data_IF_360655710315
#
_entry.id   IF_360655710315
#
_cell.length_a   1.000
_cell.length_b   1.000
_cell.length_c   1.000
_cell.angle_alpha   90.00
_cell.angle_beta   90.00
_cell.angle_gamma   90.00
#
_symmetry.space_group_name_H-M   'P 1'
#
loop_
_entity.id
_entity.type
_entity.pdbx_description
1 polymer ?
#
# COMPACT_ATOMS: atom_id res chain seq x y z
N UNK A 1 31.84 26.85 10.53
CA UNK A 1 32.13 25.45 10.80
C UNK A 1 30.99 24.56 11.47
N UNK A 2 30.36 23.73 11.07
CA UNK A 2 29.28 23.34 11.64
C UNK A 2 29.44 22.03 12.58
N UNK A 3 29.40 21.60 13.47
CA UNK A 3 30.48 20.70 14.63
C UNK A 3 29.71 19.60 14.12
N UNK A 4 30.21 18.47 14.22
CA UNK A 4 30.09 17.16 13.81
C UNK A 4 30.09 16.02 14.96
N UNK A 5 29.17 15.17 15.36
CA UNK A 5 29.38 14.75 16.31
C UNK A 5 28.93 13.04 15.72
N UNK A 6 29.99 11.94 16.63
CA UNK A 6 30.09 10.66 16.22
C UNK A 6 29.99 9.92 17.58
N UNK A 7 29.48 8.72 17.30
CA UNK A 7 29.98 7.85 18.82
C UNK A 7 29.78 6.44 18.28
N UNK A 8 30.20 5.19 18.65
CA UNK A 8 30.61 4.37 18.20
C UNK A 8 28.97 3.15 17.62
N UNK A 9 27.38 4.18 18.01
CA UNK A 9 26.01 3.79 17.40
C UNK A 9 25.98 4.44 16.44
N UNK A 10 26.81 5.64 16.05
CA UNK A 10 26.71 6.44 14.76
C UNK A 10 26.65 8.03 14.77
N UNK A 11 26.24 9.00 13.74
CA UNK A 11 26.14 9.98 14.12
C UNK A 11 25.24 10.75 15.38
N UNK A 12 25.54 11.50 15.63
CA UNK A 12 24.90 12.03 17.01
C UNK A 12 24.42 13.25 16.50
N UNK A 13 23.09 13.59 17.43
CA UNK A 13 22.07 14.64 17.51
C UNK A 13 21.84 15.39 18.75
N UNK A 14 22.25 16.27 18.85
CA UNK A 14 21.62 17.55 20.49
C UNK A 14 20.45 18.12 20.15
N UNK A 15 19.65 17.74 21.08
CA UNK A 15 18.70 18.22 21.33
C UNK A 15 18.61 19.04 22.53
N UNK A 16 17.31 19.63 23.17
CA UNK A 16 17.35 20.20 24.06
C UNK A 16 17.07 19.72 25.83
N UNK A 17 16.63 18.57 25.43
CA UNK A 17 16.58 17.24 26.05
C UNK A 17 17.27 15.89 26.00
N UNK A 18 18.47 16.11 25.53
CA UNK A 18 19.25 15.30 25.41
C UNK A 18 20.30 14.77 24.23
N UNK A 19 21.11 14.32 24.13
CA UNK A 19 21.93 13.89 23.27
C UNK A 19 21.79 12.05 23.13
N UNK A 20 21.64 11.83 21.32
CA UNK A 20 21.01 10.82 21.19
C UNK A 20 22.04 10.68 19.52
N UNK A 21 22.57 9.25 19.48
CA UNK A 21 23.16 8.45 19.08
C UNK A 21 22.03 7.57 17.61
N UNK A 22 22.15 7.80 16.71
CA UNK A 22 21.54 7.54 15.36
C UNK A 22 22.15 5.79 14.79
N UNK A 23 21.66 4.75 15.17
CA UNK A 23 22.19 4.06 14.35
C UNK A 23 20.89 3.26 13.48
N UNK A 24 21.37 2.93 12.37
CA UNK A 24 20.20 2.38 11.43
C UNK A 24 20.92 1.56 10.68
N UNK A 25 20.02 0.04 9.74
CA UNK A 25 20.56 -1.07 9.20
C UNK A 25 21.18 -0.17 8.10
N UNK A 26 22.09 -0.96 7.36
CA UNK A 26 22.33 -0.41 6.20
C UNK A 26 23.93 0.53 6.29
N UNK A 27 23.54 1.00 7.28
CA UNK A 27 24.70 2.20 7.74
C UNK A 27 26.57 1.66 6.49
N UNK A 28 26.42 2.86 6.26
CA UNK A 28 27.95 2.58 4.98
C UNK A 28 27.78 1.37 4.03
N UNK A 29 26.32 0.67 4.03
CA UNK A 29 26.33 0.39 2.57
C UNK A 29 26.32 1.51 1.14
N UNK A 30 26.80 1.03 -0.05
CA UNK A 30 26.60 1.93 -1.24
C UNK A 30 26.31 1.69 -2.43
N UNK A 31 26.05 -0.22 -2.27
CA UNK A 31 25.50 -0.51 -3.35
C UNK A 31 23.78 -0.94 -4.21
N UNK A 32 23.18 -0.10 -3.48
CA UNK A 32 22.09 0.16 -3.65
C UNK A 32 21.93 0.14 -5.44
N UNK A 33 22.23 0.86 -5.82
CA UNK A 33 22.46 1.22 -7.60
C UNK A 33 22.85 0.10 -7.79
N UNK A 34 23.54 -0.72 -7.89
CA UNK A 34 24.28 -2.01 -8.41
C UNK A 34 23.00 -3.09 -7.96
N UNK A 35 22.63 -3.35 -6.81
CA UNK A 35 21.64 -4.20 -6.58
C UNK A 35 20.67 -4.08 -6.89
N UNK A 36 19.60 -2.87 -7.13
CA UNK A 36 18.64 -2.83 -8.33
C UNK A 36 18.80 -2.92 -9.72
N UNK A 37 19.92 -2.59 -10.52
CA UNK A 37 20.79 -3.01 -11.52
C UNK A 37 20.72 -4.27 -12.29
N UNK A 38 21.31 -5.06 -11.08
CA UNK A 38 21.35 -6.60 -11.16
C UNK A 38 19.94 -7.80 -10.80
N UNK A 39 18.89 -6.96 -10.55
CA UNK A 39 17.42 -7.56 -10.26
C UNK A 39 17.07 -6.84 -11.85
N UNK A 40 17.53 -6.23 -11.86
CA UNK A 40 16.69 -5.54 -13.76
C UNK A 40 17.15 -6.60 -14.66
N UNK A 41 18.54 -7.13 -14.76
CA UNK A 41 19.05 -7.34 -15.87
C UNK A 41 19.21 -8.66 -15.40
N UNK A 42 18.50 -9.52 -14.65
CA UNK A 42 18.49 -10.81 -14.17
C UNK A 42 17.76 -11.50 -15.26
N UNK A 43 18.09 -12.35 -15.83
CA UNK A 43 18.12 -13.39 -16.69
C UNK A 43 16.75 -14.59 -16.43
N UNK A 44 16.68 -14.97 -15.27
CA UNK A 44 16.51 -16.13 -14.61
C UNK A 44 16.40 -15.85 -12.67
N UNK A 45 15.41 -16.70 -12.12
CA UNK A 45 15.20 -16.91 -10.77
C UNK A 45 16.34 -16.59 -10.46
N UNK A 46 17.33 -17.78 -10.51
CA UNK A 46 18.94 -17.52 -9.43
C UNK A 46 19.71 -16.41 -9.62
N UNK A 47 20.01 -15.97 -10.91
CA UNK A 47 20.25 -14.48 -11.08
C UNK A 47 19.85 -13.29 -10.24
N UNK A 48 18.45 -13.26 -10.03
CA UNK A 48 17.65 -12.61 -9.39
C UNK A 48 17.74 -12.66 -8.32
N UNK A 49 17.89 -13.99 -7.13
CA UNK A 49 18.06 -14.48 -6.38
C UNK A 49 19.37 -14.31 -5.52
N UNK A 50 20.60 -14.02 -6.49
CA UNK A 50 21.82 -13.83 -6.01
C UNK A 50 21.66 -12.48 -5.76
N UNK A 51 21.04 -11.63 -6.71
CA UNK A 51 21.31 -9.59 -6.72
C UNK A 51 20.85 -9.57 -5.48
N UNK A 52 19.93 -9.92 -5.01
CA UNK A 52 18.85 -9.72 -3.95
C UNK A 52 20.13 -10.47 -2.33
N UNK A 53 20.36 -11.43 -2.36
CA UNK A 53 21.67 -11.80 -1.96
C UNK A 53 22.35 -10.81 -1.47
N UNK A 54 22.62 -9.56 -2.20
CA UNK A 54 24.10 -8.50 -2.08
C UNK A 54 23.40 -7.63 -0.60
N UNK A 55 22.06 -7.34 -0.75
CA UNK A 55 21.30 -7.14 0.91
C UNK A 55 22.07 -5.48 0.69
N UNK A 56 21.86 -4.53 0.00
CA UNK A 56 22.49 -3.40 -0.11
C UNK A 56 21.55 -2.64 0.07
N UNK A 57 20.04 -3.25 -0.40
CA UNK A 57 18.43 -2.47 0.07
C UNK A 57 18.38 -3.03 0.70
N UNK A 58 18.06 -2.40 1.87
CA UNK A 58 17.75 -2.51 3.69
C UNK A 58 16.44 -3.00 3.77
N UNK A 59 15.64 -2.76 2.83
CA UNK A 59 14.02 -2.74 3.15
C UNK A 59 13.06 -3.29 2.10
N UNK A 60 12.38 -4.14 1.75
CA UNK A 60 11.29 -4.24 0.77
C UNK A 60 10.66 -4.80 1.07
N UNK A 61 9.30 -5.53 1.04
CA UNK A 61 8.48 -6.55 0.26
C UNK A 61 8.80 -6.68 -0.87
N UNK A 62 9.11 -7.76 -1.59
CA UNK A 62 9.77 -7.68 -2.93
C UNK A 62 8.94 -9.47 -3.23
N UNK A 63 8.22 -9.15 -4.63
CA UNK A 63 8.16 -10.33 -5.83
C UNK A 63 8.97 -10.42 -6.69
N UNK A 64 8.67 -11.53 -7.28
CA UNK A 64 9.32 -11.75 -8.60
C UNK A 64 7.75 -13.00 -8.93
N UNK A 65 8.40 -12.32 -10.21
CA UNK A 65 7.45 -13.43 -11.77
C UNK A 65 8.41 -13.89 -12.63
N UNK A 66 8.82 -15.19 -12.95
CA UNK A 66 8.78 -15.26 -15.18
C UNK A 66 8.42 -16.28 -15.73
N UNK A 67 8.54 -16.01 -16.67
CA UNK A 67 7.72 -16.80 -17.90
C UNK A 67 8.09 -18.27 -17.58
N UNK A 68 9.02 -18.85 -17.03
CA UNK A 68 8.81 -20.11 -16.62
C UNK A 68 7.95 -20.73 -15.32
N UNK A 69 6.99 -19.76 -14.73
CA UNK A 69 6.49 -19.78 -14.14
C UNK A 69 6.74 -19.99 -12.44
N UNK A 70 7.90 -19.56 -12.00
CA UNK A 70 8.58 -19.08 -11.09
C UNK A 70 7.47 -17.95 -10.68
N UNK A 71 7.30 -17.91 -9.28
CA UNK A 71 6.90 -17.06 -8.49
C UNK A 71 7.23 -16.94 -7.41
N UNK A 72 7.71 -15.81 -6.51
CA UNK A 72 8.37 -15.83 -5.48
C UNK A 72 8.27 -14.36 -4.43
N UNK A 73 7.89 -14.60 -3.00
CA UNK A 73 7.84 -13.39 -2.42
C UNK A 73 9.04 -13.32 -1.11
N UNK A 74 9.31 -12.26 -0.93
CA UNK A 74 10.11 -12.32 0.10
C UNK A 74 10.01 -11.05 1.01
N UNK A 75 10.01 -11.25 2.27
CA UNK A 75 10.20 -9.98 2.76
C UNK A 75 11.71 -9.58 3.35
N UNK A 76 12.21 -8.97 2.18
CA UNK A 76 13.52 -8.11 1.83
C UNK A 76 13.79 -7.34 3.42
N UNK A 77 14.68 -7.67 4.27
CA UNK A 77 15.07 -6.52 4.94
C UNK A 77 16.77 -7.30 5.57
N UNK A 78 17.42 -5.83 5.96
CA UNK A 78 18.77 -6.07 6.94
C UNK A 78 18.11 -6.23 8.60
N UNK A 79 17.37 -6.90 8.88
CA UNK A 79 16.91 -7.04 10.45
C UNK A 79 18.13 -7.05 11.59
N UNK A 80 18.31 -6.27 12.46
CA UNK A 80 19.78 -6.20 13.04
C UNK A 80 19.50 -7.47 14.22
N UNK A 81 20.13 -8.33 14.15
CA UNK A 81 20.24 -9.01 15.77
C UNK A 81 20.30 -8.48 17.12
N UNK A 82 19.78 -8.46 17.67
CA UNK A 82 18.95 -7.46 18.60
C UNK A 82 19.20 -8.40 20.13
N UNK A 83 19.18 -7.58 20.96
CA UNK A 83 19.14 -8.26 22.20
C UNK A 83 18.12 -8.00 22.78
N UNK A 84 17.35 -9.80 23.81
CA UNK A 84 15.93 -9.15 24.58
C UNK A 84 16.22 -8.30 25.77
N UNK A 85 15.07 -7.94 25.83
CA UNK A 85 14.81 -7.55 26.87
C UNK A 85 14.61 -5.85 26.63
N UNK A 86 14.95 -5.32 25.66
CA UNK A 86 14.72 -3.73 25.65
C UNK A 86 13.66 -3.70 24.09
N UNK A 87 13.19 -2.34 24.44
CA UNK A 87 11.75 -2.06 23.60
C UNK A 87 12.67 -0.89 22.38
N UNK A 88 13.38 -1.84 21.61
CA UNK A 88 13.62 -1.43 20.22
C UNK A 88 12.18 -0.71 19.50
N UNK A 89 11.82 0.28 20.13
CA UNK A 89 10.79 1.23 19.46
C UNK A 89 11.03 2.58 20.44
N UNK A 90 12.23 2.82 21.45
CA UNK A 90 12.22 3.45 22.04
C UNK A 90 13.54 4.04 22.08
N UNK A 91 13.84 5.21 22.95
CA UNK A 91 14.92 5.58 23.25
C UNK A 91 16.10 4.92 24.06
N UNK A 92 17.03 4.14 23.79
CA UNK A 92 17.83 2.77 24.37
C UNK A 92 18.96 3.40 25.50
N UNK A 93 19.72 2.66 26.18
CA UNK A 93 20.70 3.05 26.60
C UNK A 93 21.77 3.07 26.03
N UNK A 94 22.90 4.22 25.74
CA UNK A 94 24.18 4.39 24.54
C UNK A 94 25.26 3.58 25.32
N UNK A 95 24.93 3.62 26.49
CA UNK A 95 26.81 3.12 27.33
C UNK A 95 26.97 1.94 27.50
N UNK A 96 25.73 1.09 27.26
CA UNK A 96 25.75 -0.08 27.09
C UNK A 96 26.59 -0.75 25.94
N UNK A 97 27.49 -1.95 25.37
CA UNK A 97 27.51 -2.73 24.32
C UNK A 97 26.25 -3.58 23.81
N UNK A 98 24.94 -3.98 24.79
CA UNK A 98 23.98 -4.81 24.51
C UNK A 98 23.03 -4.06 23.85
N UNK A 99 22.94 -3.02 23.19
CA UNK A 99 22.42 -2.00 22.50
C UNK A 99 22.68 -1.71 20.81
N UNK A 100 24.18 -2.35 21.14
CA UNK A 100 24.79 -1.88 19.42
C UNK A 100 25.25 -3.36 19.25
N UNK A 101 24.04 -3.91 17.95
CA UNK A 101 24.22 -4.89 17.58
C UNK A 101 25.16 -4.82 15.94
N UNK A 102 25.11 -5.74 15.82
CA UNK A 102 26.52 -6.13 14.63
C UNK A 102 26.57 -6.90 13.63
N UNK A 103 25.75 -7.51 13.73
CA UNK A 103 24.73 -8.26 12.86
C UNK A 103 23.64 -8.82 12.26
N UNK A 104 22.96 -8.73 10.68
CA UNK A 104 21.88 -8.91 10.78
C UNK A 104 21.28 -10.12 10.68
N UNK A 105 20.48 -10.85 10.49
CA UNK A 105 19.03 -11.61 10.11
C UNK A 105 20.14 -12.51 9.02
N UNK A 106 21.21 -13.48 8.74
CA UNK A 106 21.29 -14.01 7.61
C UNK A 106 20.05 -13.64 6.21
N UNK A 107 20.24 -13.99 5.19
CA UNK A 107 19.39 -13.85 4.12
C UNK A 107 18.35 -14.92 3.66
N UNK A 108 19.04 -16.51 3.84
CA UNK A 108 18.73 -17.40 3.42
C UNK A 108 16.95 -17.98 4.75
N UNK A 109 17.08 -17.02 6.16
CA UNK A 109 16.76 -16.99 7.42
C UNK A 109 15.39 -15.95 6.95
N UNK A 110 15.42 -15.15 6.40
CA UNK A 110 14.14 -14.35 6.39
C UNK A 110 12.97 -14.76 5.40
N UNK A 111 11.66 -14.55 6.13
CA UNK A 111 10.56 -14.90 5.46
C UNK A 111 10.51 -15.24 4.13
N UNK A 112 10.57 -16.01 3.33
CA UNK A 112 9.84 -16.13 1.80
C UNK A 112 9.49 -17.39 1.53
N UNK A 113 8.86 -16.86 0.44
CA UNK A 113 7.64 -18.34 -0.14
C UNK A 113 7.95 -18.23 -1.56
N UNK A 114 8.37 -19.46 -2.01
CA UNK A 114 8.66 -20.03 -3.54
C UNK A 114 7.70 -20.82 -4.18
N UNK A 115 7.48 -20.89 -5.20
CA UNK A 115 6.25 -21.83 -5.80
C UNK A 115 5.34 -22.64 -4.68
N UNK A 116 4.41 -21.86 -4.11
CA UNK A 116 3.74 -22.60 -3.65
C UNK A 116 2.46 -23.03 -3.95
N UNK A 117 2.02 -24.26 -3.43
CA UNK A 117 1.19 -25.22 -3.57
C UNK A 117 -0.33 -24.60 -4.39
N UNK A 118 -0.78 -23.19 -3.64
CA UNK A 118 -1.64 -22.33 -4.14
C UNK A 118 -1.64 -21.56 -5.22
N UNK A 119 -0.10 -21.90 -6.01
CA UNK A 119 0.17 -21.05 -6.94
C UNK A 119 -0.24 -19.35 -7.02
N UNK A 120 -0.14 -19.01 -5.56
CA UNK A 120 -0.32 -17.40 -5.44
C UNK A 120 0.88 -17.08 -4.71
N UNK A 121 1.28 -16.08 -4.67
CA UNK A 121 2.06 -15.12 -3.93
C UNK A 121 1.87 -13.54 -3.96
N UNK A 122 1.16 -13.30 -2.74
CA UNK A 122 0.82 -11.71 -2.19
C UNK A 122 1.62 -11.09 -1.54
N UNK A 123 1.18 -9.70 -1.25
CA UNK A 123 1.84 -8.75 -0.20
C UNK A 123 1.01 -7.79 -0.20
N UNK A 124 0.05 -7.25 0.37
CA UNK A 124 -0.65 -6.24 0.75
C UNK A 124 -0.44 -4.95 1.87
N UNK A 125 1.03 -5.36 2.61
CA UNK A 125 1.46 -4.34 3.71
C UNK A 125 0.87 -5.17 5.02
N UNK A 126 0.33 -7.07 4.74
CA UNK A 126 0.60 -7.87 5.46
C UNK A 126 1.82 -8.23 5.67
N UNK A 127 1.28 -8.85 7.13
CA UNK A 127 2.24 -9.83 7.95
C UNK A 127 2.92 -10.89 6.74
N UNK A 128 4.44 -10.91 6.84
CA UNK A 128 4.61 -12.38 5.68
C UNK A 128 4.59 -13.42 6.13
N UNK A 129 4.19 -13.92 7.04
CA UNK A 129 3.34 -15.02 7.60
C UNK A 129 2.07 -15.30 7.28
N UNK A 130 1.50 -14.45 6.08
CA UNK A 130 0.31 -14.81 5.41
C UNK A 130 0.82 -14.09 3.72
N UNK A 131 1.48 -14.86 3.43
CA UNK A 131 1.86 -14.32 1.81
C UNK A 131 0.84 -15.21 0.72
N UNK A 132 0.87 -16.45 1.44
CA UNK A 132 -0.05 -17.36 0.04
C UNK A 132 -1.20 -18.05 0.78
N UNK A 133 -2.29 -18.34 -0.39
CA UNK A 133 -3.07 -19.54 0.57
C UNK A 133 -2.53 -20.64 1.02
N UNK A 134 -3.10 -21.57 2.08
CA UNK A 134 -2.43 -22.31 2.49
C UNK A 134 -1.41 -22.73 3.33
N UNK A 135 -0.77 -24.04 2.65
CA UNK A 135 0.30 -24.21 3.24
C UNK A 135 1.75 -23.64 2.00
N UNK A 136 2.56 -23.40 2.39
CA UNK A 136 4.18 -22.52 2.16
C UNK A 136 3.89 -21.49 3.09
N UNK A 137 3.29 -20.97 3.71
CA UNK A 137 3.43 -19.64 4.17
C UNK A 137 4.51 -19.72 5.26
N UNK A 138 5.81 -18.88 5.41
CA UNK A 138 6.57 -19.26 6.96
C UNK A 138 6.26 -19.14 8.05
N UNK A 139 6.93 -19.61 9.18
CA UNK A 139 6.46 -20.13 10.25
C UNK A 139 6.88 -18.99 11.27
N UNK A 140 5.77 -18.38 11.94
CA UNK A 140 6.17 -17.19 12.60
C UNK A 140 6.93 -17.03 14.21
N UNK A 141 6.76 -18.53 14.58
CA UNK A 141 7.78 -18.88 15.56
C UNK A 141 8.90 -19.22 15.59
N UNK A 142 9.59 -18.98 14.39
CA UNK A 142 11.01 -19.01 14.25
C UNK A 142 11.64 -17.53 14.64
N UNK A 143 10.97 -16.44 14.51
CA UNK A 143 11.55 -15.14 14.39
C UNK A 143 11.36 -14.70 16.17
N UNK A 144 11.88 -14.21 16.54
CA UNK A 144 12.22 -13.85 17.65
C UNK A 144 11.55 -11.95 17.67
N UNK A 145 10.56 -11.52 18.93
CA UNK A 145 9.93 -10.03 18.43
C UNK A 145 10.78 -9.00 18.56
N UNK A 146 12.14 -9.00 19.00
CA UNK A 146 12.63 -8.49 18.37
C UNK A 146 13.26 -7.52 17.21
N UNK A 147 12.92 -8.85 16.31
CA UNK A 147 12.88 -8.36 14.87
C UNK A 147 12.09 -7.07 14.34
N UNK A 148 10.82 -7.39 14.88
CA UNK A 148 10.23 -6.03 14.83
C UNK A 148 9.16 -6.68 12.96
N UNK A 149 9.03 -7.86 13.07
CA UNK A 149 8.54 -7.99 12.02
C UNK A 149 6.78 -7.83 11.74
N UNK A 150 6.24 -7.28 11.02
CA UNK A 150 4.69 -6.63 11.12
C UNK A 150 3.86 -8.26 11.61
N UNK A 151 2.62 -8.15 12.15
CA UNK A 151 2.05 -9.19 12.63
C UNK A 151 0.43 -9.36 11.78
N UNK A 152 0.15 -7.84 11.09
CA UNK A 152 -1.12 -7.47 11.16
C UNK A 152 -1.44 -8.21 10.00
N UNK A 153 -2.72 -8.03 9.67
CA UNK A 153 -3.48 -8.01 8.39
C UNK A 153 -4.51 -6.92 8.13
N UNK A 154 -4.40 -6.27 6.85
CA UNK A 154 -5.04 -5.29 6.50
C UNK A 154 -6.36 -6.09 5.35
N UNK A 155 -6.72 -4.60 5.76
CA UNK A 155 -8.23 -5.32 4.85
C UNK A 155 -8.18 -5.67 3.25
N UNK A 156 -7.35 -4.79 2.44
CA UNK A 156 -7.00 -5.12 1.00
C UNK A 156 -6.19 -6.79 1.35
N UNK A 157 -5.19 -7.10 1.95
CA UNK A 157 -4.99 -8.23 1.98
C UNK A 157 -5.60 -9.63 2.28
N UNK A 158 -7.07 -9.46 3.25
CA UNK A 158 -8.07 -10.14 3.48
C UNK A 158 -8.67 -10.22 2.21
N UNK A 159 -8.75 -8.84 1.24
CA UNK A 159 -9.87 -9.01 -0.19
C UNK A 159 -8.95 -9.75 -1.32
N UNK A 160 -7.71 -9.83 -0.82
CA UNK A 160 -6.86 -10.50 -2.05
C UNK A 160 -6.91 -11.79 -1.64
N UNK A 161 -7.27 -12.73 -0.70
CA UNK A 161 -7.24 -13.80 -0.42
C UNK A 161 -8.66 -14.19 -0.41
N UNK A 162 -9.72 -13.69 -0.20
CA UNK A 162 -11.08 -13.33 -0.61
C UNK A 162 -11.35 -13.61 -2.01
N UNK A 163 -10.26 -13.06 -2.60
CA UNK A 163 -10.66 -13.06 -4.36
C UNK A 163 -9.81 -14.21 -4.97
N UNK A 164 -8.39 -13.70 -5.08
CA UNK A 164 -6.84 -14.39 -5.52
C UNK A 164 -7.07 -15.86 -4.95
N UNK A 165 -6.94 -16.31 -3.54
CA UNK A 165 -6.75 -17.59 -2.86
C UNK A 165 -7.49 -17.77 -3.17
N UNK A 166 -9.09 -17.95 -3.33
CA UNK A 166 -10.39 -18.65 -3.65
C UNK A 166 -9.95 -19.20 -4.64
N UNK A 167 -9.75 -18.68 -5.62
CA UNK A 167 -9.65 -18.80 -7.84
C UNK A 167 -9.01 -19.91 -7.89
N UNK A 168 -9.18 -21.35 -8.05
CA UNK A 168 -8.11 -21.91 -8.53
C UNK A 168 -7.98 -21.66 -10.33
N UNK A 169 -8.16 -20.82 -11.00
CA UNK A 169 -8.42 -20.54 -12.69
C UNK A 169 -8.40 -19.36 -13.33
N UNK A 170 -8.05 -18.53 -12.26
CA UNK A 170 -7.72 -17.11 -12.48
C UNK A 170 -7.77 -16.84 -14.26
N UNK A 171 -8.21 -16.39 -14.72
CA UNK A 171 -8.27 -15.65 -15.94
C UNK A 171 -7.67 -14.04 -15.91
N UNK A 172 -7.03 -13.72 -17.27
CA UNK A 172 -7.23 -12.22 -17.45
C UNK A 172 -7.48 -11.30 -16.98
N UNK A 173 -8.94 -11.64 -17.39
CA UNK A 173 -9.95 -10.36 -17.03
C UNK A 173 -10.13 -10.60 -15.89
N UNK A 174 -10.39 -11.76 -15.25
CA UNK A 174 -10.35 -11.85 -13.35
C UNK A 174 -9.36 -11.49 -12.97
N UNK A 175 -7.62 -11.32 -12.97
CA UNK A 175 -6.89 -11.11 -12.11
C UNK A 175 -6.93 -9.14 -12.46
N UNK A 176 -7.08 -9.02 -13.61
CA UNK A 176 -7.21 -7.39 -13.88
C UNK A 176 -8.72 -6.92 -12.92
N UNK A 177 -9.97 -7.42 -12.73
CA UNK A 177 -11.30 -7.40 -12.29
C UNK A 177 -10.97 -7.13 -10.45
N UNK A 178 -10.20 -8.25 -9.90
CA UNK A 178 -9.84 -8.35 -8.67
C UNK A 178 -9.00 -7.48 -8.54
N UNK A 179 -8.20 -6.61 -8.77
CA UNK A 179 -7.26 -5.21 -8.20
C UNK A 179 -8.02 -4.91 -8.74
N UNK A 180 -9.27 -4.05 -8.90
CA UNK A 180 -10.25 -2.62 -9.00
C UNK A 180 -11.46 -3.37 -8.49
N UNK A 181 -11.38 -4.66 -7.75
CA UNK A 181 -12.28 -4.54 -6.44
C UNK A 181 -12.46 -3.31 -5.49
N UNK A 182 -14.07 -3.35 -5.30
CA UNK A 182 -14.68 -1.69 -4.42
C UNK A 182 -14.90 -2.01 -2.96
N UNK A 183 -14.64 -3.67 -2.81
CA UNK A 183 -15.37 -3.70 -0.94
C UNK A 183 -14.23 -3.72 0.13
N UNK A 184 -14.75 -3.46 0.72
CA UNK A 184 -14.35 -3.77 2.46
C UNK A 184 -14.82 -5.35 2.39
N UNK A 185 -13.54 -5.95 3.10
CA UNK A 185 -14.02 -7.37 3.43
C UNK A 185 -15.06 -7.22 4.65
N UNK A 186 -15.80 -8.55 5.41
CA UNK A 186 -16.78 -8.45 5.97
C UNK A 186 -16.08 -9.10 7.53
N UNK A 187 -14.51 -9.04 7.60
CA UNK A 187 -13.51 -9.43 8.15
C UNK A 187 -12.91 -7.97 8.72
N UNK A 188 -13.46 -6.90 8.16
CA UNK A 188 -12.64 -5.87 8.11
C UNK A 188 -12.78 -5.08 9.60
N UNK A 189 -11.35 -3.93 9.92
CA UNK A 189 -11.66 -3.29 11.19
C UNK A 189 -13.04 -2.47 10.76
N UNK A 190 -13.10 -1.80 9.33
CA UNK A 190 -14.52 -1.39 9.63
C UNK A 190 -15.99 -1.75 9.69
N UNK A 191 -15.67 -3.19 9.30
CA UNK A 191 -17.15 -4.15 9.30
C UNK A 191 -17.26 -4.28 10.86
N UNK A 192 -15.78 -4.29 11.61
CA UNK A 192 -16.07 -4.53 12.79
C UNK A 192 -16.69 -3.35 13.61
N UNK A 193 -16.29 -2.15 13.41
CA UNK A 193 -16.80 -0.48 13.72
C UNK A 193 -18.25 -0.74 13.88
N UNK A 194 -19.04 -0.92 12.37
CA UNK A 194 -20.24 -0.77 11.89
C UNK A 194 -20.87 -1.68 12.79
N UNK A 195 -20.79 -2.97 12.79
CA UNK A 195 -21.23 -3.75 14.19
C UNK A 195 -21.53 -3.30 15.66
N UNK A 196 -20.41 -2.48 16.22
CA UNK A 196 -20.36 -1.36 16.82
C UNK A 196 -21.59 -0.45 17.19
N UNK A 197 -21.17 0.22 16.34
CA UNK A 197 -22.33 1.33 16.47
C UNK A 197 -23.63 1.20 15.88
N UNK A 198 -24.05 0.03 15.88
CA UNK A 198 -25.46 -0.41 15.21
C UNK A 198 -25.98 -1.32 16.66
N UNK A 199 -25.20 -1.62 17.56
CA UNK A 199 -25.73 -1.59 18.80
C UNK A 199 -25.70 -0.75 19.86
N UNK A 200 -25.78 0.45 19.17
CA UNK A 200 -26.29 1.80 19.90
C UNK A 200 -27.68 2.12 20.04
N UNK A 201 -27.57 2.61 21.29
CA UNK A 201 -29.44 3.34 20.78
C UNK A 201 -29.09 4.76 20.17
N UNK A 202 -29.50 4.95 20.01
CA UNK A 202 -29.28 6.81 19.72
C UNK A 202 -29.88 7.69 21.00
N UNK A 203 -31.48 6.63 21.38
CA UNK A 203 -32.24 8.19 22.12
C UNK A 203 -32.74 9.16 21.25
N UNK A 204 -32.81 10.15 21.53
CA UNK A 204 -33.06 10.84 20.80
C UNK A 204 -32.79 12.13 19.64
N UNK A 205 -31.17 11.46 19.81
CA UNK A 205 -29.84 12.37 18.94
C UNK A 205 -30.41 11.87 17.49
N UNK A 206 -31.67 12.68 17.04
CA UNK A 206 -31.34 12.94 15.75
C UNK A 206 -30.51 12.73 14.42
N UNK A 207 -29.39 13.10 14.92
CA UNK A 207 -28.12 13.10 13.85
C UNK A 207 -28.03 12.11 13.98
N UNK A 208 -26.94 11.33 15.30
CA UNK A 208 -27.06 10.28 15.29
C UNK A 208 -27.82 8.86 14.37
N UNK A 209 -29.05 8.73 15.06
CA UNK A 209 -30.01 7.89 14.05
C UNK A 209 -29.97 7.87 12.80
N UNK A 210 -30.26 8.79 11.94
CA UNK A 210 -30.01 9.55 10.58
C UNK A 210 -28.99 9.11 9.95
N UNK A 211 -27.75 8.76 10.65
CA UNK A 211 -26.27 8.67 10.36
C UNK A 211 -26.20 7.25 10.49
N UNK A 212 -27.01 6.50 11.45
CA UNK A 212 -26.70 5.19 11.53
C UNK A 212 -27.79 4.48 10.61
N UNK A 213 -28.42 5.22 10.25
CA UNK A 213 -29.74 4.37 8.81
C UNK A 213 -29.15 4.53 7.67
N UNK A 214 -28.41 5.31 7.34
CA UNK A 214 -27.21 5.67 6.12
C UNK A 214 -26.76 4.61 6.56
N UNK A 215 -25.63 3.97 7.69
CA UNK A 215 -24.60 3.19 7.86
C UNK A 215 -24.99 1.73 7.51
N UNK A 216 -26.44 1.88 7.87
CA UNK A 216 -27.16 -0.16 7.66
C UNK A 216 -27.75 -0.44 6.92
N UNK A 217 -27.75 0.45 5.63
CA UNK A 217 -27.90 0.38 4.23
C UNK A 217 -26.38 -0.07 3.55
N UNK A 218 -25.56 0.38 4.08
CA UNK A 218 -24.24 0.62 3.41
C UNK A 218 -23.50 -1.24 3.34
N UNK A 219 -23.60 -1.35 2.68
CA UNK A 219 -23.02 -3.34 1.97
C UNK A 219 -21.13 -3.09 1.80
N UNK A 220 -20.48 -2.04 2.37
CA UNK A 220 -18.95 -2.16 2.01
C UNK A 220 -18.03 -1.52 1.25
N UNK A 221 -19.18 -1.29 -0.10
CA UNK A 221 -18.33 -0.95 -1.37
C UNK A 221 -18.17 0.78 -1.40
N UNK A 222 -17.57 0.83 -2.36
CA UNK A 222 -17.03 2.23 -2.35
C UNK A 222 -17.25 2.61 -3.89
N UNK A 223 -18.31 2.14 -4.58
CA UNK A 223 -18.64 2.77 -6.05
C UNK A 223 -18.92 4.17 -6.09
N UNK A 224 -18.61 4.81 -6.85
CA UNK A 224 -18.83 5.90 -7.41
C UNK A 224 -20.40 6.51 -7.07
N UNK A 225 -21.01 5.55 -7.33
CA UNK A 225 -22.87 5.62 -7.20
C UNK A 225 -23.37 5.15 -5.33
N UNK A 226 -22.21 5.01 -4.67
CA UNK A 226 -22.70 4.33 -3.22
C UNK A 226 -22.68 5.39 -2.72
N UNK A 227 -23.74 6.27 -2.07
CA UNK A 227 -24.67 7.20 -0.97
C UNK A 227 -24.03 7.23 0.45
N UNK A 228 -23.93 5.88 1.12
CA UNK A 228 -23.23 5.88 2.32
C UNK A 228 -21.77 5.62 2.45
N UNK A 229 -20.95 5.43 1.53
CA UNK A 229 -19.41 5.37 1.78
C UNK A 229 -18.61 6.49 2.03
N UNK A 230 -19.54 7.98 1.09
CA UNK A 230 -18.77 9.44 1.68
C UNK A 230 -19.05 9.25 3.86
N UNK A 231 -20.13 9.43 3.91
CA UNK A 231 -20.61 8.90 5.58
C UNK A 231 -19.49 8.34 6.41
N UNK A 232 -19.63 7.14 5.67
CA UNK A 232 -18.79 5.98 6.47
C UNK A 232 -16.75 6.69 6.72
N UNK A 233 -16.52 7.02 5.08
CA UNK A 233 -15.13 7.37 4.82
C UNK A 233 -14.79 8.79 5.64
N UNK A 234 -15.51 9.31 5.09
CA UNK A 234 -15.20 10.81 6.16
C UNK A 234 -15.09 10.70 7.59
N UNK A 235 -15.70 9.78 8.56
CA UNK A 235 -15.74 9.66 9.24
C UNK A 235 -14.76 9.17 9.78
N UNK A 236 -14.36 7.73 9.58
CA UNK A 236 -13.38 7.25 9.75
C UNK A 236 -11.95 7.20 9.39
N UNK A 237 -12.12 7.49 8.73
CA UNK A 237 -10.86 8.66 7.66
C UNK A 237 -8.99 8.22 8.58
N UNK A 238 -9.12 9.14 9.32
CA UNK A 238 -7.63 9.19 10.50
C UNK A 238 -7.16 8.21 10.85
N UNK A 239 -8.03 7.14 11.39
CA UNK A 239 -7.77 5.86 11.58
C UNK A 239 -7.73 4.28 10.44
N UNK A 240 -8.13 4.66 9.30
CA UNK A 240 -8.45 3.59 8.71
C UNK A 240 -6.83 3.07 8.11
N UNK A 241 -5.61 3.53 8.72
CA UNK A 241 -4.37 3.46 8.84
C UNK A 241 -4.16 2.95 9.88
N UNK A 242 -4.33 2.92 10.85
CA UNK A 242 -4.19 1.66 12.13
C UNK A 242 -5.45 2.05 13.38
N UNK A 243 -5.36 0.98 14.26
CA UNK A 243 -6.15 1.11 15.66
C UNK A 243 -7.81 2.04 15.58
N UNK A 244 -8.34 1.55 13.96
CA UNK A 244 -9.57 2.15 13.97
C UNK A 244 -10.93 1.34 14.97
N UNK A 245 -10.73 -0.11 15.01
CA UNK A 245 -10.98 -1.20 16.12
C UNK A 245 -10.85 -1.21 17.45
N UNK A 246 -10.24 -0.20 17.70
CA UNK A 246 -9.39 -0.46 19.48
C UNK A 246 -10.22 1.00 19.61
N UNK A 247 -10.45 1.87 18.77
CA UNK A 247 -11.07 3.10 19.07
C UNK A 247 -12.76 3.32 20.36
N UNK A 248 -12.20 3.92 20.95
CA UNK A 248 -13.55 3.74 22.05
C UNK A 248 -15.41 4.05 21.45
N UNK A 249 -16.29 3.47 21.45
CA UNK A 249 -17.48 3.71 21.02
C UNK A 249 -17.90 4.76 21.48
N UNK A 250 -17.40 6.00 21.98
CA UNK A 250 -17.96 7.36 22.48
C UNK A 250 -17.12 7.73 21.53
N UNK A 251 -15.63 7.70 20.89
CA UNK A 251 -15.41 8.32 20.04
C UNK A 251 -15.56 8.00 18.54
N UNK A 252 -16.14 6.64 18.17
CA UNK A 252 -16.74 6.17 17.04
C UNK A 252 -18.35 7.08 17.01
N UNK A 253 -18.89 7.15 17.80
CA UNK A 253 -20.32 8.23 17.74
C UNK A 253 -19.73 10.13 17.43
N UNK A 254 -18.49 10.21 18.37
CA UNK A 254 -18.95 11.32 18.05
C UNK A 254 -18.32 11.98 16.30
N UNK A 255 -16.90 11.11 15.75
CA UNK A 255 -16.73 10.96 14.46
C UNK A 255 -17.56 10.87 13.91
N UNK A 256 -18.61 9.72 14.05
CA UNK A 256 -19.95 9.44 12.75
C UNK A 256 -20.90 11.06 12.47
N UNK A 257 -21.13 11.72 13.78
CA UNK A 257 -21.80 12.85 13.88
C UNK A 257 -21.38 13.98 13.32
N UNK A 258 -20.11 13.90 13.73
CA UNK A 258 -19.42 15.04 13.17
C UNK A 258 -19.57 15.20 11.63
N UNK A 259 -19.13 13.90 10.85
CA UNK A 259 -19.09 13.58 9.36
C UNK A 259 -20.43 13.74 8.76
N UNK A 260 -21.39 13.52 9.78
CA UNK A 260 -22.91 13.68 9.10
C UNK A 260 -23.59 15.32 9.18
N UNK A 261 -22.81 16.06 10.16
CA UNK A 261 -22.24 17.53 10.38
C UNK A 261 -21.88 18.03 9.08
N UNK A 262 -20.33 17.49 9.14
CA UNK A 262 -19.54 18.01 7.94
C UNK A 262 -20.54 17.94 6.69
N UNK A 263 -21.05 16.75 6.05
CA UNK A 263 -21.89 16.60 4.80
C UNK A 263 -22.92 17.79 4.65
N UNK A 264 -23.92 17.38 5.42
CA UNK A 264 -25.15 18.34 6.09
C UNK A 264 -24.72 19.90 5.78
N UNK A 265 -23.50 20.49 6.29
CA UNK A 265 -23.17 21.72 6.00
C UNK A 265 -22.36 22.34 4.59
N UNK A 266 -22.01 21.02 4.28
CA UNK A 266 -20.97 21.38 2.31
C UNK A 266 -22.03 21.22 1.26
N UNK A 267 -23.03 19.94 1.74
CA UNK A 267 -23.86 19.69 0.65
C UNK A 267 -25.24 19.57 0.82
N UNK A 268 -25.85 19.93 2.04
CA UNK A 268 -27.11 19.89 2.43
C UNK A 268 -28.03 18.60 2.52
N UNK A 269 -27.26 17.42 2.48
CA UNK A 269 -27.50 16.07 2.88
C UNK A 269 -26.48 15.24 3.20
N UNK A 270 -26.63 14.33 3.85
CA UNK A 270 -26.01 12.99 4.54
C UNK A 270 -25.55 12.09 3.11
N UNK A 271 -26.36 11.65 2.75
CA UNK A 271 -26.18 10.51 1.30
C UNK A 271 -25.99 11.25 0.76
N UNK A 272 -24.41 11.56 -0.22
CA UNK A 272 -23.83 11.34 -1.19
C UNK A 272 -23.46 10.57 -1.84
N UNK A 273 -23.43 10.51 -3.28
CA UNK A 273 -22.39 9.84 -4.18
C UNK A 273 -21.31 9.50 -4.29
N UNK A 274 -20.51 8.84 -3.68
CA UNK A 274 -18.72 8.79 -3.55
C UNK A 274 -18.21 9.71 -4.60
N UNK A 275 -18.37 9.40 -5.39
CA UNK A 275 -17.49 10.06 -6.82
C UNK A 275 -17.88 11.24 -6.95
N UNK A 276 -19.23 11.94 -6.61
CA UNK A 276 -19.43 13.18 -6.45
C UNK A 276 -18.57 13.99 -4.94
N UNK A 277 -17.99 13.38 -4.15
CA UNK A 277 -17.16 13.43 -2.89
C UNK A 277 -15.53 13.18 -3.12
N UNK A 278 -14.70 11.91 -3.63
CA UNK A 278 -13.73 11.68 -3.71
C UNK A 278 -13.43 11.46 -5.43
N UNK A 279 -12.69 13.02 -5.78
CA UNK A 279 -12.12 13.16 -7.01
C UNK A 279 -10.47 12.62 -7.25
N UNK A 280 -10.63 12.34 -8.72
CA UNK A 280 -9.59 12.76 -9.15
C UNK A 280 -8.76 14.17 -9.98
N UNK A 281 -8.35 15.28 -9.08
CA UNK A 281 -8.53 16.43 -9.66
C UNK A 281 -6.59 16.59 -9.93
N UNK A 282 -6.46 16.91 -11.15
CA UNK A 282 -5.08 16.92 -12.21
C UNK A 282 -5.36 17.82 -12.64
N UNK A 283 -4.40 18.73 -12.89
CA UNK A 283 -4.59 20.01 -14.11
C UNK A 283 -5.59 20.00 -14.19
N UNK A 284 -6.41 20.10 -15.54
CA UNK A 284 -7.58 20.94 -16.13
C UNK A 284 -9.12 19.57 -15.88
N UNK A 285 -8.07 18.19 -15.64
CA UNK A 285 -9.19 17.28 -14.98
C UNK A 285 -9.94 17.24 -13.69
N UNK A 286 -10.95 16.64 -13.55
CA UNK A 286 -11.99 16.72 -12.43
C UNK A 286 -12.86 15.37 -12.76
N UNK A 287 -12.14 14.42 -12.54
CA UNK A 287 -12.86 13.30 -12.82
C UNK A 287 -13.71 12.48 -11.19
N UNK A 288 -14.74 11.89 -10.97
CA UNK A 288 -15.21 10.84 -10.45
C UNK A 288 -14.28 9.78 -9.99
N UNK A 289 -13.99 9.34 -9.07
CA UNK A 289 -13.60 7.85 -8.44
C UNK A 289 -14.09 7.00 -7.60
N UNK A 290 -14.27 5.94 -8.21
CA UNK A 290 -14.95 4.76 -6.94
C UNK A 290 -13.44 4.60 -6.17
N UNK A 291 -13.04 3.53 -5.73
CA UNK A 291 -12.34 3.02 -4.72
C UNK A 291 -12.10 3.81 -2.94
N UNK A 292 -10.98 3.83 -2.10
CA UNK A 292 -11.29 3.85 -1.09
C UNK A 292 -10.04 3.74 -0.34
N UNK A 293 -9.79 3.91 0.80
CA UNK A 293 -8.31 3.69 1.65
C UNK A 293 -8.49 2.02 1.82
N UNK A 294 -7.42 1.55 1.72
CA UNK A 294 -7.33 0.30 2.45
C UNK A 294 -7.94 -0.77 1.82
N UNK A 295 -8.35 -0.71 0.35
CA UNK A 295 -9.05 -1.82 -0.36
C UNK A 295 -8.26 -2.28 -1.66
N UNK A 296 -9.15 -3.02 -2.44
CA UNK A 296 -7.76 -3.17 -3.58
C UNK A 296 -7.89 -2.10 -4.17
N UNK A 297 -8.53 -0.94 -5.25
CA UNK A 297 -8.70 -0.02 -5.75
C UNK A 297 -8.29 1.01 -4.46
N UNK A 298 -6.75 1.23 -4.26
CA UNK A 298 -6.43 2.04 -3.09
C UNK A 298 -6.45 3.46 -3.25
N UNK A 299 -7.98 4.05 -2.92
CA UNK A 299 -7.76 5.77 -3.25
C UNK A 299 -7.57 6.52 -1.59
N UNK A 300 -6.52 7.06 -1.43
CA UNK A 300 -6.26 8.25 -0.62
C UNK A 300 -6.57 9.52 -0.49
N UNK A 301 -7.39 10.08 0.13
CA UNK A 301 -8.04 11.47 -0.57
C UNK A 301 -7.92 12.12 0.87
N UNK A 302 -7.40 13.48 0.00
CA UNK A 302 -7.09 14.77 1.39
C UNK A 302 -8.19 15.72 0.92
N UNK A 303 -8.78 16.72 2.62
CA UNK A 303 -9.68 17.25 2.22
C UNK A 303 -9.75 18.53 0.93
N UNK A 304 -10.61 18.99 0.55
CA UNK A 304 -10.84 20.45 -0.18
C UNK A 304 -11.66 21.77 0.48
N UNK A 305 -11.54 22.78 0.67
CA UNK A 305 -12.54 23.82 0.93
C UNK A 305 -13.69 23.16 0.80
N UNK A 306 -14.28 23.18 -0.36
CA UNK A 306 -15.72 22.83 -0.77
C UNK A 306 -16.13 21.89 0.26
N UNK A 307 -15.85 20.89 0.36
CA UNK A 307 -16.24 19.31 1.13
C UNK A 307 -16.14 18.63 0.47
N UNK A 308 -15.54 18.49 -0.79
CA UNK A 308 -14.99 17.48 -1.77
C UNK A 308 -13.64 17.11 -1.64
N UNK A 309 -12.91 15.94 -1.98
CA UNK A 309 -11.85 15.01 -1.78
C UNK A 309 -11.19 14.58 -2.87
N UNK A 310 -9.50 15.32 -2.90
CA UNK A 310 -8.94 15.19 -3.67
C UNK A 310 -7.95 13.89 -3.14
N UNK A 311 -7.82 13.01 -4.20
CA UNK A 311 -7.16 11.70 -4.17
C UNK A 311 -5.62 12.13 -4.31
N UNK A 312 -4.78 12.02 -3.17
CA UNK A 312 -3.14 12.34 -3.16
C UNK A 312 -2.48 11.13 -3.23
N UNK A 313 -2.82 9.61 -2.30
CA UNK A 313 -2.72 9.07 -2.15
C UNK A 313 -3.09 7.41 -2.84
N UNK A 314 -2.54 6.37 -2.95
CA UNK A 314 -3.02 4.61 -3.13
C UNK A 314 -2.13 4.47 -4.48
N UNK A 315 -3.48 3.70 -5.38
CA UNK A 315 -2.63 3.23 -6.47
C UNK A 315 -2.53 4.39 -7.03
N UNK A 316 -0.89 3.98 -7.58
CA UNK A 316 -0.03 5.02 -8.16
C UNK A 316 0.42 4.50 -10.12
N UNK A 317 1.90 4.27 -9.98
CA UNK A 317 2.03 2.96 -11.28
C UNK A 317 1.38 1.49 -10.84
N UNK A 318 0.89 1.29 -11.81
CA UNK A 318 0.05 -0.27 -11.99
C UNK A 318 0.60 -0.85 -13.15
N UNK A 319 1.48 -1.47 -13.02
CA UNK A 319 1.61 -2.45 -14.10
C UNK A 319 0.98 -3.95 -14.27
N UNK A 320 0.19 -4.27 -14.98
CA UNK A 320 -0.35 -5.84 -15.48
C UNK A 320 1.12 -6.53 -16.13
N UNK A 321 1.11 -7.65 -16.05
CA UNK A 321 1.87 -8.29 -16.82
C UNK A 321 1.52 -9.86 -16.53
N UNK A 322 1.57 -10.83 -18.11
CA UNK A 322 1.16 -12.06 -18.21
C UNK A 322 2.11 -12.62 -19.03
N UNK A 323 2.25 -13.89 -19.10
CA UNK A 323 2.89 -14.42 -20.06
C UNK A 323 1.84 -15.77 -20.59
N UNK A 324 2.00 -15.59 -21.72
CA UNK A 324 1.46 -16.70 -22.81
C UNK A 324 2.22 -18.51 -22.67
N UNK A 325 1.31 -19.46 -22.93
CA UNK A 325 1.43 -20.88 -22.98
C UNK A 325 3.17 -20.70 -23.72
N UNK A 326 3.56 -19.77 -24.56
CA UNK A 326 4.92 -19.31 -25.64
C UNK A 326 5.94 -19.13 -25.02
N UNK A 327 5.22 -18.41 -23.59
CA UNK A 327 6.26 -17.19 -22.91
C UNK A 327 6.44 -16.22 -23.52
N UNK A 328 5.57 -15.74 -24.59
CA UNK A 328 5.46 -14.35 -24.80
C UNK A 328 4.40 -13.34 -23.41
N UNK A 329 5.34 -12.43 -23.67
CA UNK A 329 5.00 -11.44 -22.46
C UNK A 329 4.05 -10.01 -23.60
N UNK A 330 3.12 -9.83 -22.48
CA UNK A 330 1.90 -9.01 -22.82
C UNK A 330 1.76 -8.48 -21.31
N UNK A 331 2.31 -6.70 -21.79
CA UNK A 331 1.76 -6.07 -20.09
C UNK A 331 1.55 -4.50 -20.76
N UNK A 332 0.33 -4.06 -19.48
CA UNK A 332 -0.02 -2.89 -19.75
C UNK A 332 0.00 -2.06 -18.62
N UNK A 333 -0.07 -0.93 -18.56
CA UNK A 333 -0.02 0.41 -17.64
C UNK A 333 -0.73 1.17 -17.60
N UNK A 334 -0.65 1.82 -15.90
CA UNK A 334 -1.50 3.41 -16.04
C UNK A 334 -0.69 3.72 -15.15
N UNK A 335 -0.75 4.95 -14.82
CA UNK A 335 -0.42 6.54 -14.00
C UNK A 335 -0.88 7.54 -13.99
N UNK A 336 -1.81 7.98 -12.92
CA UNK A 336 -3.28 8.82 -12.64
C UNK A 336 -2.43 10.29 -12.72
N UNK A 337 -0.92 10.04 -12.39
CA UNK A 337 -0.37 11.44 -12.44
C UNK A 337 0.70 11.84 -13.96
N UNK A 338 0.43 10.75 -14.94
CA UNK A 338 0.86 11.08 -16.46
C UNK A 338 2.47 11.19 -15.88
N UNK A 339 3.36 11.14 -16.70
CA UNK A 339 4.57 10.62 -17.26
C UNK A 339 5.70 11.94 -16.66
N UNK A 340 5.31 13.32 -17.12
CA UNK A 340 6.15 14.64 -16.73
C UNK A 340 5.13 15.11 -15.07
N UNK A 341 5.46 14.31 -14.19
CA UNK A 341 4.97 14.39 -13.06
C UNK A 341 4.66 15.79 -12.07
N UNK A 342 5.77 16.48 -13.08
CA UNK A 342 6.41 17.85 -11.75
C UNK A 342 6.55 18.87 -12.59
N UNK A 343 5.83 18.71 -13.89
CA UNK A 343 5.74 19.73 -15.20
C UNK A 343 3.75 19.99 -15.45
N UNK A 344 3.61 20.76 -14.75
CA UNK A 344 2.23 21.19 -14.71
C UNK A 344 1.59 21.63 -16.18
N UNK A 345 2.32 22.03 -17.28
CA UNK A 345 1.90 22.55 -18.33
C UNK A 345 2.77 21.47 -19.45
N UNK A 346 3.09 20.52 -19.17
CA UNK A 346 3.45 19.11 -20.00
C UNK A 346 1.70 18.74 -20.29
N UNK A 347 1.84 18.37 -21.59
CA UNK A 347 0.39 17.37 -21.96
C UNK A 347 0.56 16.36 -21.30
N UNK A 348 1.42 15.75 -20.91
CA UNK A 348 2.09 14.39 -20.27
C UNK A 348 1.77 14.82 -18.08
N UNK A 349 1.43 15.84 -17.76
CA UNK A 349 0.75 15.95 -16.77
C UNK A 349 -0.61 15.12 -16.24
N UNK A 350 -1.36 15.34 -16.96
CA UNK A 350 -2.67 15.12 -16.53
C UNK A 350 -3.26 13.86 -17.65
N UNK A 351 -2.55 13.55 -18.47
CA UNK A 351 -3.20 12.77 -20.09
C UNK A 351 -3.80 11.18 -19.69
N UNK A 352 -3.19 10.80 -18.51
CA UNK A 352 -3.62 9.28 -17.92
C UNK A 352 -5.06 9.81 -16.97
N UNK A 353 -4.76 10.69 -16.18
CA UNK A 353 -5.85 10.78 -15.18
C UNK A 353 -7.49 10.46 -15.58
N UNK A 354 -7.58 10.88 -16.91
CA UNK A 354 -9.12 10.25 -16.86
C UNK A 354 -9.04 8.70 -17.45
N UNK A 355 -7.90 8.26 -17.78
CA UNK A 355 -8.34 6.77 -17.85
C UNK A 355 -7.68 6.04 -17.03
N UNK A 356 -7.66 6.54 -15.46
CA UNK A 356 -7.35 5.63 -14.54
C UNK A 356 -8.63 6.06 -14.02
N UNK A 357 -9.19 7.28 -13.60
CA UNK A 357 -10.44 7.07 -13.11
C UNK A 357 -11.85 5.99 -13.55
N UNK A 358 -11.42 5.90 -15.59
CA UNK A 358 -12.43 4.34 -15.89
C UNK A 358 -11.67 3.22 -15.51
N UNK A 359 -10.69 2.89 -14.63
CA UNK A 359 -9.65 1.75 -14.62
C UNK A 359 -9.64 1.44 -16.03
N UNK A 360 -9.22 2.37 -16.94
CA UNK A 360 -8.31 1.57 -18.15
C UNK A 360 -6.77 2.06 -18.18
N UNK A 361 -6.37 1.08 -18.85
CA UNK A 361 -4.46 0.86 -18.98
C UNK A 361 -4.65 1.24 -20.02
N UNK A 362 -3.15 1.62 -20.75
CA UNK A 362 -2.53 1.58 -22.13
C UNK A 362 -1.39 0.70 -21.72
N UNK A 363 -1.03 -0.16 -23.23
CA UNK A 363 -0.32 -0.90 -23.81
C UNK A 363 1.42 -0.39 -23.27
N UNK A 364 2.33 -1.24 -22.63
CA UNK A 364 3.37 -1.18 -22.72
C UNK A 364 4.14 -1.50 -23.92
N UNK A 365 4.37 -1.00 -24.67
CA UNK A 365 5.43 -0.96 -25.65
C UNK A 365 6.81 -1.19 -25.62
N UNK A 366 7.39 -2.88 -25.75
CA UNK A 366 8.35 -3.22 -25.26
C UNK A 366 9.27 -3.37 -26.72
N UNK A 367 8.21 -3.70 -27.73
CA UNK A 367 8.91 -4.02 -29.16
C UNK A 367 9.76 -2.83 -29.68
N UNK A 368 10.61 -2.87 -30.37
CA UNK A 368 10.94 -1.57 -31.04
C UNK A 368 10.35 -1.05 -32.80
N UNK A 369 9.77 -1.82 -33.22
CA UNK A 369 8.60 -1.15 -34.53
C UNK A 369 7.21 -1.32 -33.88
N UNK A 370 7.10 -1.54 -32.57
CA UNK A 370 6.11 -0.88 -32.05
C UNK A 370 5.90 0.38 -31.68
N UNK A 371 7.17 0.66 -30.94
CA UNK A 371 7.54 1.95 -30.25
C UNK A 371 8.17 3.16 -31.53
N UNK A 372 8.32 2.22 -32.55
CA UNK A 372 8.49 3.45 -33.87
C UNK A 372 7.00 3.51 -34.40
N UNK A 373 5.99 3.23 -34.29
CA UNK A 373 4.42 3.40 -35.02
C UNK A 373 3.83 4.32 -33.90
N UNK A 374 4.26 4.12 -32.89
CA UNK A 374 3.61 5.46 -31.48
C UNK A 374 4.28 6.49 -31.25
N UNK A 375 5.51 6.71 -32.12
CA UNK A 375 6.36 7.78 -31.35
C UNK A 375 6.09 9.05 -31.83
N UNK A 376 6.27 9.84 -30.82
CA UNK A 376 5.57 11.40 -31.25
C UNK A 376 6.94 12.37 -31.03
N UNK A 377 8.48 11.75 -30.23
CA UNK A 377 9.63 12.43 -30.46
C UNK A 377 10.44 11.40 -30.42
N UNK A 378 11.65 11.78 -31.11
CA UNK A 378 13.02 11.49 -31.01
C UNK A 378 13.89 12.34 -30.76
N UNK A 379 15.05 12.29 -30.32
CA UNK A 379 16.28 12.71 -29.77
C UNK A 379 17.47 12.10 -29.80
N UNK A 380 18.14 13.20 -29.47
CA UNK A 380 19.94 12.19 -29.00
C UNK A 380 20.15 13.32 -28.14
N UNK A 381 20.64 12.31 -27.36
CA UNK A 381 21.34 13.63 -26.23
C UNK A 381 22.70 14.35 -26.45
N UNK A 382 22.79 15.59 -25.87
CA UNK A 382 23.48 16.56 -26.45
C UNK A 382 22.97 16.85 -28.24
N UNK A 383 22.39 16.94 -29.10
CA UNK A 383 21.56 17.69 -29.62
C UNK A 383 20.55 18.38 -29.23
#
# INVERSE_FOLDING_TARGET
>A
ERETLWSVHGPVVRRPHGTYAIRYAGYGRIGQIEQWYRMNKARDFDEWLAAMQLQQVPMFNTGYADRDGNIFYLYNGLLPERAAGYDWRNYLPGETSETLWRSYLPFEELPQVKNPPSGLVFNCNNTPFQATDGPGNPDSTRFAPQFGIETDMTNRAMRAMELYGTDESITSEEFYRYKFDLQYSQKSKMATILKRLFAIDPGDDSVLTNALDVLKKWDLRTDAGSPAAALAIIAFRPYLSGHLDTLQTQTLVQRLKGAAEQLTRKFNRIEMPWGEVNRLIRGKSDAPLDGGPDIMRAIYSSPQEDGRLRATAGDSYILMVEWDQAGQVHSESIHQFGSATLESDSPHFADQAPLFAKMQFKPVLLDEAAIRAELEREYRPGE
#
